data_IF_268028000348
#
_entry.id   IF_268028000348
#
_cell.length_a   1.000
_cell.length_b   1.000
_cell.length_c   1.000
_cell.angle_alpha   90.00
_cell.angle_beta   90.00
_cell.angle_gamma   90.00
#
_symmetry.space_group_name_H-M   'P 1'
#
loop_
_entity.id
_entity.type
_entity.pdbx_description
1 polymer ?
#
# COMPACT_ATOMS: atom_id res chain seq x y z
N UNK A 1 -58.80 5.81 -13.77
CA UNK A 1 -58.58 4.86 -14.35
C UNK A 1 -56.87 4.53 -14.25
N UNK A 2 -55.93 4.34 -13.72
CA UNK A 2 -54.36 4.03 -14.21
C UNK A 2 -53.94 2.69 -14.71
N UNK A 3 -52.97 2.14 -14.54
CA UNK A 3 -52.14 2.88 -14.98
C UNK A 3 -50.56 2.96 -16.27
N UNK A 4 -49.77 3.61 -15.98
CA UNK A 4 -48.47 3.71 -16.63
C UNK A 4 -48.10 2.08 -17.17
N UNK A 5 -47.63 2.28 -18.35
CA UNK A 5 -46.27 0.93 -18.04
C UNK A 5 -45.00 1.59 -18.76
N UNK A 6 -44.14 1.36 -17.77
CA UNK A 6 -42.16 1.72 -18.24
C UNK A 6 -42.11 0.97 -19.46
N UNK A 7 -41.85 1.32 -20.49
CA UNK A 7 -40.74 0.57 -21.51
C UNK A 7 -39.89 2.12 -22.37
N UNK A 8 -39.62 2.86 -21.90
CA UNK A 8 -38.37 3.43 -22.38
C UNK A 8 -36.97 2.64 -22.25
N UNK A 9 -36.04 2.61 -23.15
CA UNK A 9 -34.97 2.08 -22.95
C UNK A 9 -34.47 0.36 -23.76
N UNK A 10 -35.28 0.03 -25.01
CA UNK A 10 -34.54 -1.12 -25.72
C UNK A 10 -34.59 -1.36 -27.08
N UNK A 11 -34.75 0.22 -27.89
CA UNK A 11 -34.23 0.12 -29.51
C UNK A 11 -32.82 0.74 -29.64
N UNK A 12 -32.01 -0.10 -29.19
CA UNK A 12 -30.60 -0.28 -29.98
C UNK A 12 -29.39 -0.89 -29.60
N UNK A 13 -29.59 -1.80 -28.96
CA UNK A 13 -29.07 -2.95 -29.15
C UNK A 13 -29.20 -3.75 -30.31
N UNK A 14 -28.30 -3.45 -31.24
CA UNK A 14 -28.20 -4.90 -32.62
C UNK A 14 -27.92 -6.40 -31.98
N UNK A 15 -28.74 -7.51 -32.52
CA UNK A 15 -28.19 -8.82 -32.28
C UNK A 15 -26.52 -8.97 -32.59
N UNK A 16 -26.12 -8.05 -33.38
CA UNK A 16 -24.81 -8.28 -34.04
C UNK A 16 -23.69 -7.79 -32.83
N UNK A 17 -24.11 -6.86 -31.96
CA UNK A 17 -23.26 -6.56 -30.78
C UNK A 17 -23.34 -7.55 -30.01
N UNK A 18 -24.35 -7.94 -29.37
CA UNK A 18 -24.48 -9.14 -28.66
C UNK A 18 -23.57 -9.82 -28.64
N UNK A 19 -23.92 -10.43 -29.91
CA UNK A 19 -23.10 -12.10 -30.27
C UNK A 19 -21.75 -11.42 -30.59
N UNK A 20 -21.05 -10.40 -30.89
CA UNK A 20 -20.11 -9.63 -30.88
C UNK A 20 -19.19 -10.11 -29.68
N UNK A 21 -20.26 -9.37 -28.55
CA UNK A 21 -19.54 -9.50 -27.15
C UNK A 21 -19.32 -10.38 -26.53
N UNK A 22 -20.42 -11.63 -26.78
CA UNK A 22 -20.44 -13.24 -26.45
C UNK A 22 -19.59 -13.50 -26.76
N UNK A 23 -18.93 -13.13 -28.14
CA UNK A 23 -17.76 -14.02 -28.62
C UNK A 23 -16.50 -13.49 -27.87
N UNK A 24 -16.46 -12.49 -27.97
CA UNK A 24 -15.21 -11.73 -27.49
C UNK A 24 -14.98 -12.18 -25.81
N UNK A 25 -15.99 -11.94 -24.85
CA UNK A 25 -15.95 -12.98 -23.78
C UNK A 25 -15.67 -14.12 -23.44
N UNK A 26 -16.18 -14.75 -24.33
CA UNK A 26 -15.25 -16.54 -24.68
C UNK A 26 -13.87 -16.53 -25.21
N UNK A 27 -13.75 -15.68 -26.04
CA UNK A 27 -12.37 -15.75 -26.37
C UNK A 27 -11.24 -15.11 -25.09
N UNK A 28 -11.96 -14.44 -24.15
CA UNK A 28 -11.12 -13.84 -23.17
C UNK A 28 -10.87 -15.10 -22.30
N UNK A 29 -11.96 -15.64 -21.93
CA UNK A 29 -12.08 -17.04 -21.36
C UNK A 29 -11.35 -17.99 -21.30
N UNK A 30 -11.44 -18.34 -22.96
CA UNK A 30 -10.24 -18.99 -23.41
C UNK A 30 -9.33 -18.72 -23.15
N UNK A 31 -8.80 -17.58 -23.41
CA UNK A 31 -6.99 -17.11 -23.17
C UNK A 31 -6.50 -17.21 -22.21
N UNK A 32 -7.21 -17.06 -20.97
CA UNK A 32 -7.35 -16.65 -19.55
C UNK A 32 -7.11 -18.66 -19.32
N UNK A 33 -7.75 -19.32 -19.63
CA UNK A 33 -7.46 -20.60 -19.36
C UNK A 33 -6.35 -21.10 -20.00
N UNK A 34 -5.92 -20.63 -21.34
CA UNK A 34 -4.91 -21.17 -22.32
C UNK A 34 -3.60 -20.75 -21.62
N UNK A 35 -3.54 -19.40 -20.36
CA UNK A 35 -2.50 -18.94 -19.76
C UNK A 35 -2.21 -19.37 -18.78
N UNK A 36 -3.17 -19.68 -17.74
CA UNK A 36 -3.37 -20.86 -16.66
C UNK A 36 -2.95 -22.49 -17.02
N UNK A 37 -2.64 -22.66 -18.22
CA UNK A 37 -2.54 -24.09 -18.65
C UNK A 37 -1.12 -24.18 -18.91
N UNK A 38 -1.24 -23.47 -19.67
CA UNK A 38 0.47 -23.24 -20.57
C UNK A 38 1.72 -22.70 -20.11
N UNK A 39 1.29 -21.52 -18.95
CA UNK A 39 2.65 -21.77 -18.32
C UNK A 39 3.00 -22.31 -16.93
N UNK A 40 3.98 -22.77 -16.80
CA UNK A 40 4.11 -23.32 -16.23
C UNK A 40 4.23 -22.32 -14.55
N UNK A 41 3.96 -22.77 -13.53
CA UNK A 41 4.15 -22.04 -12.13
C UNK A 41 6.05 -21.50 -12.37
N UNK A 42 5.88 -20.26 -11.80
CA UNK A 42 7.38 -20.43 -11.88
C UNK A 42 7.71 -21.18 -10.29
N UNK A 43 8.98 -21.88 -10.96
CA UNK A 43 9.43 -22.85 -9.69
C UNK A 43 9.30 -22.79 -8.52
N UNK A 44 7.97 -22.69 -7.88
CA UNK A 44 8.03 -22.77 -6.07
C UNK A 44 9.79 -23.48 -6.29
N UNK A 45 10.27 -22.54 -5.50
CA UNK A 45 11.96 -22.76 -4.50
C UNK A 45 11.46 -22.81 -3.49
N UNK A 46 11.67 -24.70 -2.89
CA UNK A 46 12.08 -25.50 -1.58
C UNK A 46 10.57 -25.51 -1.06
N UNK A 47 10.09 -26.48 -1.82
CA UNK A 47 8.99 -27.47 -0.31
C UNK A 47 10.14 -28.64 0.31
N UNK A 48 9.92 -28.25 1.87
CA UNK A 48 10.12 -29.09 3.42
C UNK A 48 11.57 -28.42 3.87
N UNK A 49 12.26 -27.82 3.64
CA UNK A 49 13.15 -27.00 4.80
C UNK A 49 13.27 -25.62 4.71
N UNK A 50 12.21 -24.84 4.98
CA UNK A 50 12.20 -23.52 5.53
C UNK A 50 12.76 -23.48 6.58
N UNK A 51 13.93 -23.06 7.11
CA UNK A 51 14.78 -22.19 8.05
C UNK A 51 14.29 -20.44 8.00
N UNK A 52 13.76 -20.13 8.61
CA UNK A 52 13.43 -18.54 8.56
C UNK A 52 14.57 -17.98 9.05
N UNK A 53 15.45 -18.47 10.14
CA UNK A 53 16.97 -17.74 9.99
C UNK A 53 17.61 -17.53 8.95
N UNK A 54 17.22 -18.14 7.91
CA UNK A 54 18.51 -18.33 6.68
C UNK A 54 17.92 -17.05 5.71
N UNK A 55 18.88 -15.87 5.65
CA UNK A 55 18.61 -14.77 5.15
C UNK A 55 18.62 -15.21 3.51
N UNK A 56 18.95 -16.30 3.22
CA UNK A 56 19.38 -16.16 1.48
C UNK A 56 18.36 -16.17 0.54
N UNK A 57 16.62 -16.50 1.42
CA UNK A 57 15.55 -16.43 0.99
C UNK A 57 15.43 -14.83 0.53
N UNK A 58 15.57 -14.12 2.01
CA UNK A 58 15.29 -12.69 1.94
C UNK A 58 16.20 -12.08 0.81
N UNK A 59 17.47 -12.50 0.78
CA UNK A 59 18.36 -12.01 -0.48
C UNK A 59 17.51 -11.48 -1.24
N UNK A 60 17.23 -13.37 -2.24
CA UNK A 60 16.80 -13.90 -3.74
C UNK A 60 15.65 -12.76 -3.91
N UNK A 61 14.41 -13.00 -2.50
CA UNK A 61 13.72 -12.06 -2.49
C UNK A 61 13.21 -10.54 -2.90
N UNK A 62 13.90 -9.89 -2.28
CA UNK A 62 14.62 -8.31 -2.35
C UNK A 62 15.55 -8.31 -3.94
N UNK A 63 16.25 -8.82 -4.12
CA UNK A 63 16.93 -9.29 -5.34
C UNK A 63 16.15 -8.78 -7.05
N UNK A 64 15.18 -9.71 -6.71
CA UNK A 64 14.28 -10.04 -7.60
C UNK A 64 13.15 -8.95 -8.00
N UNK A 65 12.49 -8.51 -6.67
CA UNK A 65 11.48 -6.91 -6.55
C UNK A 65 12.23 -6.22 -7.48
N UNK A 66 13.61 -5.56 -6.80
CA UNK A 66 14.50 -4.53 -7.22
C UNK A 66 14.90 -4.30 -8.49
N UNK A 67 15.46 -5.69 -9.08
CA UNK A 67 16.35 -5.68 -10.59
C UNK A 67 15.32 -5.69 -11.59
N UNK A 68 13.75 -6.08 -11.44
CA UNK A 68 12.95 -6.30 -12.50
C UNK A 68 12.34 -5.23 -12.75
N UNK A 69 11.33 -4.12 -12.08
CA UNK A 69 10.57 -3.23 -12.34
C UNK A 69 10.26 -2.65 -11.47
N UNK A 70 11.08 -2.44 -10.37
CA UNK A 70 10.40 -1.63 -9.27
C UNK A 70 10.79 -0.08 -9.40
N UNK A 71 10.34 1.00 -9.48
CA UNK A 71 11.07 2.33 -9.73
C UNK A 71 10.38 2.64 -8.31
N UNK A 72 11.47 3.51 -7.22
CA UNK A 72 10.78 4.23 -6.21
C UNK A 72 10.20 5.80 -6.18
N UNK A 73 10.42 6.29 -7.49
CA UNK A 73 9.93 7.61 -8.16
C UNK A 73 8.92 7.49 -8.74
N UNK A 74 7.89 6.22 -8.55
CA UNK A 74 6.66 6.11 -9.13
C UNK A 74 5.62 5.71 -7.90
N UNK A 75 4.68 6.29 -7.64
CA UNK A 75 3.73 6.07 -6.58
C UNK A 75 3.36 4.64 -6.92
N UNK A 76 3.11 4.22 -5.55
CA UNK A 76 2.33 2.94 -5.60
C UNK A 76 1.40 2.48 -6.49
N UNK A 77 -0.18 3.02 -6.22
CA UNK A 77 -1.09 3.15 -7.10
C UNK A 77 -0.84 4.13 -8.32
N UNK A 78 -1.55 3.46 -9.49
CA UNK A 78 -1.88 4.65 -10.66
C UNK A 78 -2.97 4.70 -10.66
N UNK A 79 -4.51 3.96 -10.57
CA UNK A 79 -5.45 3.99 -10.50
C UNK A 79 -6.25 4.38 -9.42
N UNK A 80 -5.54 5.01 -8.30
CA UNK A 80 -6.14 5.23 -6.84
C UNK A 80 -5.10 5.80 -6.34
N UNK A 81 -5.65 6.77 -5.24
CA UNK A 81 -4.36 7.30 -3.89
C UNK A 81 -3.90 6.07 -3.17
N UNK A 82 -2.92 6.42 -2.67
CA UNK A 82 -2.21 5.41 -2.00
C UNK A 82 -2.55 6.58 -0.40
N UNK A 83 -3.32 5.45 0.41
CA UNK A 83 -3.42 5.90 1.37
C UNK A 83 -2.36 5.36 2.49
N UNK A 84 -1.63 6.50 2.86
CA UNK A 84 -0.95 6.55 4.62
C UNK A 84 -1.49 6.19 5.24
N UNK A 85 -0.84 5.69 6.37
CA UNK A 85 -1.83 5.99 8.05
C UNK A 85 -0.60 6.50 8.38
N UNK A 86 -0.75 7.41 9.59
CA UNK A 86 0.86 8.38 10.32
C UNK A 86 0.39 7.85 11.26
N UNK A 87 1.31 7.39 12.21
CA UNK A 87 1.12 7.01 14.04
C UNK A 87 1.94 8.35 14.59
N UNK A 88 1.92 9.15 15.59
CA UNK A 88 2.81 9.71 16.04
C UNK A 88 2.42 9.30 17.91
N UNK A 89 4.10 8.55 18.31
CA UNK A 89 3.71 8.20 19.63
C UNK A 89 4.49 9.88 20.34
N UNK A 90 3.89 10.49 21.52
CA UNK A 90 4.72 11.15 22.55
C UNK A 90 5.39 10.42 23.55
N UNK A 91 6.78 10.12 23.11
CA UNK A 91 7.91 9.70 24.25
C UNK A 91 7.79 10.84 25.23
N UNK A 92 8.13 11.96 25.29
CA UNK A 92 8.53 12.70 26.17
C UNK A 92 8.03 14.54 25.86
N UNK A 93 7.85 15.06 26.63
CA UNK A 93 7.71 16.65 26.53
C UNK A 93 8.96 17.28 27.88
N UNK A 94 10.06 17.59 26.72
CA UNK A 94 11.36 17.97 27.29
C UNK A 94 11.28 19.25 28.35
N UNK A 95 11.31 20.24 27.14
CA UNK A 95 11.02 21.76 27.95
C UNK A 95 9.99 22.52 27.19
N UNK A 96 9.33 23.51 28.53
CA UNK A 96 7.98 23.84 28.04
C UNK A 96 8.58 25.43 28.53
N UNK A 97 8.26 26.44 27.57
CA UNK A 97 8.50 27.84 27.95
C UNK A 97 7.59 28.54 27.80
N UNK A 98 7.63 29.35 28.78
CA UNK A 98 5.85 30.05 28.40
C UNK A 98 5.82 31.24 27.94
N UNK A 99 7.65 31.93 28.43
CA UNK A 99 7.62 33.94 27.91
C UNK A 99 7.49 33.38 26.44
N UNK A 100 7.97 32.30 25.65
CA UNK A 100 8.24 32.31 24.31
C UNK A 100 6.93 31.35 23.81
N UNK A 101 6.13 30.71 24.62
CA UNK A 101 5.12 29.45 24.43
C UNK A 101 5.11 28.74 23.34
N UNK A 102 6.70 27.47 23.97
CA UNK A 102 7.25 26.57 23.31
C UNK A 102 7.51 25.74 24.11
N UNK A 103 7.40 24.84 23.30
CA UNK A 103 7.78 22.88 23.90
C UNK A 103 8.27 22.15 22.65
N UNK A 104 9.15 21.76 23.47
CA UNK A 104 9.89 20.28 22.87
C UNK A 104 9.36 18.95 23.07
N UNK A 105 9.09 18.50 22.05
CA UNK A 105 8.88 17.29 21.80
C UNK A 105 9.49 16.33 21.57
N UNK A 106 9.86 15.42 22.15
CA UNK A 106 10.26 13.64 21.82
C UNK A 106 8.53 12.83 20.67
N UNK A 107 9.07 11.98 19.89
CA UNK A 107 8.15 11.62 19.17
C UNK A 107 8.29 10.53 18.50
N UNK A 108 8.04 9.44 18.37
CA UNK A 108 7.98 8.64 17.54
C UNK A 108 7.36 8.56 16.48
N UNK A 109 7.89 8.04 14.95
CA UNK A 109 6.84 8.71 13.41
C UNK A 109 7.02 7.52 13.04
N UNK A 110 5.96 7.09 13.15
CA UNK A 110 5.50 5.67 12.04
C UNK A 110 4.35 6.15 10.75
N UNK A 111 5.03 5.05 9.91
CA UNK A 111 4.00 5.49 8.62
C UNK A 111 3.81 3.92 7.82
N UNK A 112 2.47 3.97 7.74
CA UNK A 112 2.24 2.62 7.09
C UNK A 112 1.33 2.80 6.05
N UNK A 113 1.93 2.42 4.86
CA UNK A 113 1.41 1.70 3.49
C UNK A 113 1.54 0.82 2.90
N UNK A 114 0.26 0.37 1.93
CA UNK A 114 0.37 -0.37 1.24
C UNK A 114 0.68 -0.24 -0.44
N UNK A 115 1.57 -1.55 -0.77
CA UNK A 115 2.87 -1.00 -2.31
C UNK A 115 2.52 -2.72 -3.20
N UNK A 116 1.30 -2.63 -3.73
CA UNK A 116 1.20 -3.66 -4.27
C UNK A 116 1.96 -4.34 -5.00
N UNK A 117 3.54 -3.58 -5.30
CA UNK A 117 4.28 -4.08 -6.49
C UNK A 117 5.32 -4.71 -5.43
N UNK A 118 5.27 -4.61 -3.80
CA UNK A 118 6.68 -5.10 -3.17
C UNK A 118 6.26 -6.70 -2.81
N UNK A 119 4.84 -6.99 -3.67
CA UNK A 119 4.23 -8.34 -3.51
C UNK A 119 5.29 -9.58 -3.92
N UNK A 120 5.71 -10.42 -2.60
CA UNK A 120 6.52 -11.66 -2.69
C UNK A 120 5.85 -12.98 -2.69
N UNK A 121 4.53 -13.10 -2.63
CA UNK A 121 4.35 -14.28 -2.37
C UNK A 121 4.01 -15.70 -3.46
N UNK A 122 4.43 -14.69 -4.75
CA UNK A 122 4.61 -15.74 -5.84
C UNK A 122 5.64 -16.35 -5.95
N UNK A 123 7.02 -15.44 -4.81
CA UNK A 123 8.64 -16.12 -5.02
C UNK A 123 8.83 -17.21 -3.90
N UNK A 124 8.08 -17.37 -2.63
CA UNK A 124 8.58 -18.39 -1.87
C UNK A 124 6.95 -18.09 -1.18
N UNK A 125 6.57 -19.82 -0.88
CA UNK A 125 6.06 -19.67 0.47
C UNK A 125 6.62 -19.95 1.53
N UNK A 126 7.81 -19.39 2.05
CA UNK A 126 8.56 -20.29 3.26
C UNK A 126 8.74 -18.46 4.15
N UNK A 127 8.81 -17.36 3.56
CA UNK A 127 8.42 -16.03 3.90
C UNK A 127 6.79 -15.50 4.19
N UNK A 128 6.52 -15.27 5.28
CA UNK A 128 5.28 -14.64 5.49
C UNK A 128 5.28 -12.99 5.79
N UNK A 129 6.41 -12.36 6.71
CA UNK A 129 6.83 -11.14 6.41
C UNK A 129 8.54 -11.11 6.58
N UNK A 130 9.11 -9.64 6.05
CA UNK A 130 10.39 -9.42 5.76
C UNK A 130 10.49 -8.17 6.38
N UNK A 131 11.53 -8.36 7.63
CA UNK A 131 11.87 -7.61 8.36
C UNK A 131 13.18 -7.10 7.45
N UNK A 132 13.29 -5.52 7.51
CA UNK A 132 14.21 -5.07 6.35
C UNK A 132 15.37 -3.77 7.19
N UNK A 133 16.63 -3.86 7.31
CA UNK A 133 17.40 -3.09 7.22
C UNK A 133 17.28 -1.94 7.04
N UNK A 134 18.12 -0.60 7.47
CA UNK A 134 17.81 0.44 6.87
C UNK A 134 18.21 0.81 5.34
N UNK A 135 19.28 0.01 5.03
CA UNK A 135 20.38 -0.18 3.83
C UNK A 135 19.07 -0.38 2.73
N UNK A 136 17.99 -0.87 2.85
CA UNK A 136 17.11 -1.20 1.84
C UNK A 136 15.67 -0.17 1.78
N UNK A 137 15.82 0.62 2.91
CA UNK A 137 14.23 2.07 2.58
C UNK A 137 15.02 3.03 1.70
N UNK A 138 16.48 3.24 1.49
CA UNK A 138 16.24 4.10 0.07
C UNK A 138 16.42 3.21 -1.52
N UNK A 139 15.88 2.25 -1.65
CA UNK A 139 15.33 1.59 -2.66
C UNK A 139 13.84 1.83 -2.51
N UNK A 140 12.93 1.95 -1.67
CA UNK A 140 11.46 1.62 -1.45
C UNK A 140 11.29 2.94 -1.95
N UNK A 141 9.88 3.29 -2.62
CA UNK A 141 9.29 4.57 -2.52
C UNK A 141 8.87 4.66 -0.91
N UNK A 142 8.74 6.10 -0.55
CA UNK A 142 8.35 6.51 0.69
C UNK A 142 7.18 7.61 0.46
N UNK A 143 6.30 7.80 1.04
CA UNK A 143 5.44 9.05 0.93
C UNK A 143 6.35 10.05 1.05
N UNK A 144 5.97 11.38 0.95
CA UNK A 144 6.62 12.44 0.57
C UNK A 144 5.53 13.15 2.18
N UNK A 145 6.15 13.22 3.52
CA UNK A 145 5.21 13.66 4.40
C UNK A 145 5.66 14.70 5.08
N UNK A 146 4.57 16.53 5.49
CA UNK A 146 5.23 17.55 5.52
C UNK A 146 4.34 17.42 7.21
N UNK A 147 4.90 17.59 8.26
CA UNK A 147 4.29 17.61 9.41
C UNK A 147 4.32 19.33 9.33
N UNK A 148 3.34 20.00 9.51
CA UNK A 148 2.75 21.48 9.75
C UNK A 148 2.46 21.56 11.28
N UNK A 149 3.39 21.39 11.77
CA UNK A 149 3.42 22.05 13.64
C UNK A 149 2.46 23.11 13.94
N UNK A 150 1.45 23.43 14.46
CA UNK A 150 0.86 24.60 15.22
C UNK A 150 -0.09 23.79 16.71
N UNK A 151 0.60 23.68 17.60
CA UNK A 151 0.58 22.71 18.89
C UNK A 151 -0.04 23.88 19.87
N UNK A 152 -1.49 24.17 19.85
CA UNK A 152 -1.94 25.54 20.63
C UNK A 152 -2.07 24.79 22.12
N UNK A 153 -1.17 25.19 23.10
CA UNK A 153 -1.40 24.56 24.65
C UNK A 153 -2.32 25.93 24.96
N UNK A 154 -3.57 25.39 25.32
CA UNK A 154 -4.46 26.29 26.16
C UNK A 154 -4.06 25.94 27.39
N UNK A 155 -3.28 25.98 28.36
CA UNK A 155 -3.19 25.73 29.67
C UNK A 155 -4.31 26.84 30.72
N UNK A 156 -4.80 27.17 31.67
CA UNK A 156 -5.49 28.20 32.48
C UNK A 156 -4.76 29.24 32.64
N UNK A 157 -4.85 30.19 32.30
CA UNK A 157 -3.96 31.66 32.16
C UNK A 157 -4.09 31.33 33.84
N UNK A 158 -3.00 31.69 34.96
CA UNK A 158 -2.80 32.12 36.16
C UNK A 158 -1.82 31.67 37.05
N UNK A 159 -0.32 31.91 36.44
CA UNK A 159 0.64 31.85 37.02
C UNK A 159 0.47 32.54 38.20
N UNK A 160 -0.10 32.90 39.53
CA UNK A 160 0.39 33.33 40.81
C UNK A 160 1.52 33.29 41.10
N UNK A 161 2.36 34.12 41.21
CA UNK A 161 3.69 34.20 42.07
C UNK A 161 3.32 34.99 43.24
N UNK A 162 2.78 34.18 44.39
CA UNK A 162 2.93 35.37 45.65
C UNK A 162 4.13 34.77 46.60
N UNK A 163 5.24 36.08 45.89
CA UNK A 163 6.28 36.91 46.91
C UNK A 163 5.89 36.03 48.48
#
# INVERSE_FOLDING_TARGET
MTPSNVTAFVHGFSLFSVILGLSQVSQISQKYAYELNTKPPPPLFFDDKCDPANDTISQYVLKTIFDEEYNKNTVPSKRGATTVTIEFVIQSIAQVSEITSSFTLDLLFSQIWHDPRLRFDHLTNCLTNLTLGHAVIDKLWTPNVWVNYRLQVQGPCKFYFKL
#
